data_IF_149123267488
#
_entry.id   IF_149123267488
#
_cell.length_a   1.000
_cell.length_b   1.000
_cell.length_c   1.000
_cell.angle_alpha   90.00
_cell.angle_beta   90.00
_cell.angle_gamma   90.00
#
_symmetry.space_group_name_H-M   'P 1'
#
loop_
_entity.id
_entity.type
_entity.pdbx_description
1 polymer ?
#
# COMPACT_ATOMS: atom_id res chain seq x y z
N UNK A 1 -32.98 1.69 -79.42
CA UNK A 1 -32.00 1.01 -78.34
C UNK A 1 -32.33 2.37 -77.12
N UNK A 2 -32.99 2.36 -76.26
CA UNK A 2 -33.18 2.87 -75.15
C UNK A 2 -33.04 2.27 -73.30
N UNK A 3 -32.44 3.02 -73.32
CA UNK A 3 -31.46 2.45 -71.99
C UNK A 3 -32.33 2.05 -70.53
N UNK A 4 -33.49 0.89 -69.96
CA UNK A 4 -34.14 0.61 -68.76
C UNK A 4 -32.97 1.30 -67.83
N UNK A 5 -33.05 2.72 -66.70
CA UNK A 5 -32.30 2.91 -66.18
C UNK A 5 -33.11 3.23 -65.05
N UNK A 6 -34.40 2.25 -64.58
CA UNK A 6 -35.24 2.62 -63.39
C UNK A 6 -35.05 1.34 -62.50
N UNK A 7 -34.88 1.57 -61.36
CA UNK A 7 -34.87 0.45 -60.32
C UNK A 7 -34.02 -0.07 -59.73
N UNK A 8 -32.78 1.08 -58.93
CA UNK A 8 -32.05 0.76 -58.25
C UNK A 8 -33.01 0.87 -56.44
N UNK A 9 -33.22 -0.26 -56.13
CA UNK A 9 -34.23 0.28 -54.10
C UNK A 9 -32.84 1.28 -54.12
N UNK A 10 -33.46 2.55 -53.40
CA UNK A 10 -32.81 2.98 -52.28
C UNK A 10 -31.86 2.43 -51.48
N UNK A 11 -31.03 2.53 -50.91
CA UNK A 11 -29.74 2.62 -50.37
C UNK A 11 -30.61 1.85 -48.53
N UNK A 12 -30.34 1.14 -47.81
CA UNK A 12 -30.97 0.88 -46.51
C UNK A 12 -30.36 2.17 -45.73
N UNK A 13 -31.15 2.89 -45.07
CA UNK A 13 -30.93 3.74 -43.84
C UNK A 13 -29.93 3.94 -43.32
N UNK A 14 -28.63 4.52 -43.25
CA UNK A 14 -27.64 3.91 -43.04
C UNK A 14 -28.07 4.08 -40.82
N UNK A 15 -27.56 2.79 -40.44
CA UNK A 15 -27.72 2.38 -39.15
C UNK A 15 -26.99 3.29 -38.47
N UNK A 16 -27.83 4.23 -37.77
CA UNK A 16 -27.18 4.94 -36.84
C UNK A 16 -26.02 4.85 -35.71
N UNK A 17 -24.73 5.06 -36.40
CA UNK A 17 -23.80 4.09 -35.46
C UNK A 17 -23.75 5.06 -34.44
N UNK A 18 -24.46 4.56 -32.91
CA UNK A 18 -24.13 4.93 -31.59
C UNK A 18 -22.78 5.29 -31.07
N UNK A 19 -22.01 6.37 -31.74
CA UNK A 19 -20.59 6.49 -30.78
C UNK A 19 -20.59 6.07 -29.32
N UNK A 20 -19.86 6.07 -28.79
CA UNK A 20 -19.47 6.10 -27.09
C UNK A 20 -19.54 7.49 -26.60
N UNK A 21 -19.11 8.45 -27.69
CA UNK A 21 -19.14 9.68 -27.37
C UNK A 21 -20.03 10.77 -27.41
N UNK A 22 -21.34 9.99 -28.03
CA UNK A 22 -22.41 10.78 -27.94
C UNK A 22 -23.02 10.49 -26.43
N UNK A 23 -23.00 9.66 -26.30
CA UNK A 23 -23.81 9.18 -24.98
C UNK A 23 -23.31 10.43 -23.33
N UNK A 24 -24.12 10.64 -23.47
CA UNK A 24 -24.13 11.73 -21.87
C UNK A 24 -23.06 11.42 -20.99
N UNK A 25 -22.09 12.43 -20.35
CA UNK A 25 -21.43 12.12 -19.51
C UNK A 25 -21.32 11.18 -18.19
N UNK A 26 -22.71 11.14 -17.58
CA UNK A 26 -22.90 10.35 -16.66
C UNK A 26 -23.28 8.59 -17.11
N UNK A 27 -23.47 8.84 -18.28
CA UNK A 27 -23.11 6.99 -18.84
C UNK A 27 -22.08 6.95 -19.12
N UNK A 28 -21.15 7.73 -19.60
CA UNK A 28 -19.80 7.32 -20.01
C UNK A 28 -19.44 7.46 -19.04
N UNK A 29 -19.13 8.17 -17.96
CA UNK A 29 -18.60 7.69 -16.38
C UNK A 29 -19.10 6.50 -15.65
N UNK A 30 -20.36 6.19 -15.79
CA UNK A 30 -20.48 4.78 -15.29
C UNK A 30 -20.03 3.63 -16.28
N UNK A 31 -19.68 3.86 -17.45
CA UNK A 31 -18.83 2.84 -17.98
C UNK A 31 -17.30 2.92 -17.83
N UNK A 32 -17.19 4.12 -17.67
CA UNK A 32 -15.82 4.27 -17.12
C UNK A 32 -15.41 3.44 -16.03
N UNK A 33 -16.41 3.51 -14.52
CA UNK A 33 -16.53 2.82 -13.48
C UNK A 33 -16.40 1.01 -13.09
N UNK A 34 -16.66 0.80 -14.87
CA UNK A 34 -16.62 -0.42 -14.67
C UNK A 34 -15.88 -0.88 -15.22
N UNK A 35 -14.93 0.00 -17.02
CA UNK A 35 -13.57 -0.51 -17.02
C UNK A 35 -12.43 -0.36 -16.04
N UNK A 36 -12.60 0.63 -15.34
CA UNK A 36 -11.82 0.92 -13.91
C UNK A 36 -12.29 0.13 -12.60
N UNK A 37 -12.22 -1.34 -12.48
CA UNK A 37 -13.13 -1.58 -11.68
C UNK A 37 -12.60 -0.83 -10.17
N UNK A 38 -13.14 -0.82 -8.98
CA UNK A 38 -12.19 -0.21 -7.71
C UNK A 38 -11.04 -1.66 -7.25
N UNK A 39 -9.75 -1.98 -6.70
CA UNK A 39 -8.87 -2.08 -6.57
C UNK A 39 -9.41 -3.10 -5.65
N UNK A 40 -10.77 -2.91 -4.53
CA UNK A 40 -11.64 -3.91 -3.82
C UNK A 40 -12.96 -4.79 -4.62
N UNK A 41 -12.96 -5.73 -5.12
CA UNK A 41 -13.59 -6.40 -5.47
C UNK A 41 -13.55 -7.83 -5.64
N UNK A 42 -12.88 -8.20 -5.15
CA UNK A 42 -13.00 -9.75 -4.56
C UNK A 42 -13.34 -9.93 -3.22
N UNK A 43 -14.93 -10.04 -3.34
CA UNK A 43 -15.98 -10.65 -2.16
C UNK A 43 -15.54 -12.13 -1.70
N UNK A 44 -14.81 -12.22 -0.33
CA UNK A 44 -14.94 -13.32 0.14
C UNK A 44 -14.70 -12.61 1.68
N UNK A 45 -15.86 -12.85 2.69
CA UNK A 45 -15.54 -12.29 4.09
C UNK A 45 -14.71 -13.48 5.24
N UNK A 46 -13.32 -13.44 4.56
CA UNK A 46 -12.27 -13.77 5.38
C UNK A 46 -11.41 -12.78 5.43
N UNK A 47 -10.55 -12.41 6.51
CA UNK A 47 -9.86 -11.28 6.99
C UNK A 47 -8.57 -10.77 6.47
N UNK A 48 -8.43 -11.53 5.54
CA UNK A 48 -6.77 -11.96 5.33
C UNK A 48 -6.89 -12.10 3.31
N UNK A 49 -7.57 -11.08 2.91
CA UNK A 49 -7.02 -11.15 1.01
C UNK A 49 -5.77 -11.04 0.71
N UNK A 50 -5.20 -11.55 -0.42
CA UNK A 50 -3.89 -11.02 -0.47
C UNK A 50 -4.02 -9.95 -0.86
N UNK A 51 -2.90 -8.57 -0.53
CA UNK A 51 -2.74 -7.26 -1.15
C UNK A 51 -3.08 -7.65 -2.61
N UNK A 52 -3.10 -6.69 -3.15
CA UNK A 52 -3.50 -6.67 -4.93
C UNK A 52 -1.91 -6.49 -5.53
N UNK A 53 -1.54 -7.96 -6.21
CA UNK A 53 -1.08 -8.06 -7.31
C UNK A 53 0.15 -8.97 -6.26
N UNK A 54 -0.43 -9.71 -5.24
CA UNK A 54 -0.04 -10.85 -4.74
C UNK A 54 -0.27 -12.23 -4.78
N UNK A 55 0.12 -13.43 -5.13
CA UNK A 55 -0.46 -14.52 -5.27
C UNK A 55 0.03 -15.33 -3.54
N UNK A 56 -0.47 -16.23 -3.84
CA UNK A 56 -0.76 -17.26 -2.25
C UNK A 56 0.35 -18.88 -3.41
N UNK A 57 1.75 -18.51 -2.19
CA UNK A 57 2.50 -19.63 -2.64
C UNK A 57 2.00 -21.36 -2.24
N UNK A 58 1.90 -21.88 -3.74
CA UNK A 58 1.27 -23.43 -3.22
C UNK A 58 1.62 -23.68 -2.25
N UNK A 59 3.29 -23.94 -1.90
CA UNK A 59 3.85 -24.72 -1.16
C UNK A 59 4.07 -24.24 0.66
N UNK A 60 3.55 -23.11 0.50
CA UNK A 60 4.46 -22.45 2.01
C UNK A 60 2.78 -21.47 1.94
N UNK A 61 1.43 -21.04 1.78
CA UNK A 61 0.92 -20.58 1.77
C UNK A 61 0.84 -18.86 2.16
N UNK A 62 2.03 -18.44 1.93
CA UNK A 62 2.22 -17.03 1.87
C UNK A 62 2.51 -16.35 0.93
N UNK A 63 2.41 -15.12 1.15
CA UNK A 63 2.35 -13.70 -0.03
C UNK A 63 3.45 -13.59 -1.14
N UNK A 64 3.41 -14.01 -2.07
CA UNK A 64 4.06 -13.79 -2.85
C UNK A 64 4.20 -12.33 -4.02
N UNK A 65 4.65 -11.70 -4.37
CA UNK A 65 4.26 -11.21 -5.56
C UNK A 65 4.40 -11.67 -7.01
N UNK A 66 2.98 -11.15 -7.71
CA UNK A 66 2.25 -11.94 -8.94
C UNK A 66 3.06 -11.40 -10.19
N UNK A 67 3.65 -12.69 -10.63
CA UNK A 67 4.70 -11.53 -11.79
C UNK A 67 3.17 -11.55 -13.05
N UNK A 68 2.57 -12.11 -12.97
CA UNK A 68 1.67 -12.11 -13.97
C UNK A 68 0.15 -10.86 -13.49
N UNK A 69 0.47 -10.46 -12.54
CA UNK A 69 -0.48 -9.10 -12.22
C UNK A 69 -0.33 -8.07 -13.58
N UNK A 70 -1.44 -7.81 -13.62
CA UNK A 70 -1.64 -6.66 -15.03
C UNK A 70 -1.05 -5.63 -14.44
N UNK A 71 -0.35 -5.18 -15.44
CA UNK A 71 0.52 -3.62 -15.15
C UNK A 71 -0.48 -2.42 -15.33
N UNK A 72 0.17 -1.65 -14.47
CA UNK A 72 -0.91 -0.16 -14.23
C UNK A 72 -0.58 0.06 -15.49
N UNK A 73 -0.23 0.20 -17.10
CA UNK A 73 0.20 0.12 -18.22
C UNK A 73 -1.59 -0.60 -18.89
N UNK A 74 -1.44 -1.89 -18.81
CA UNK A 74 -2.63 -2.44 -19.45
C UNK A 74 -4.22 -1.91 -18.45
N UNK A 75 -3.74 -1.49 -17.08
CA UNK A 75 -5.29 -1.17 -16.69
C UNK A 75 -5.09 0.69 -16.92
N UNK A 76 -4.64 1.17 -17.05
CA UNK A 76 -4.63 2.75 -18.11
C UNK A 76 -4.75 2.94 -19.10
N UNK A 77 -4.58 1.45 -19.89
CA UNK A 77 -4.43 1.50 -21.62
C UNK A 77 -5.96 2.48 -22.06
N UNK A 78 -7.08 2.24 -21.39
CA UNK A 78 -8.39 2.97 -21.78
C UNK A 78 -7.98 4.68 -22.27
N UNK A 79 -7.22 5.41 -21.51
CA UNK A 79 -6.96 6.68 -21.03
C UNK A 79 -6.11 6.91 -22.35
N UNK A 80 -5.33 6.18 -22.90
CA UNK A 80 -4.76 5.94 -24.73
C UNK A 80 -5.86 6.06 -25.51
N UNK A 81 -7.07 5.90 -25.64
CA UNK A 81 -7.84 5.49 -27.08
C UNK A 81 -8.09 7.03 -27.27
N UNK A 82 -8.59 7.85 -26.82
CA UNK A 82 -8.80 9.22 -27.01
C UNK A 82 -9.13 10.40 -26.09
N UNK A 83 -8.56 11.95 -26.82
CA UNK A 83 -8.82 12.53 -25.82
C UNK A 83 -9.72 12.98 -25.03
N UNK A 84 -10.97 12.85 -25.24
CA UNK A 84 -12.48 13.30 -24.46
C UNK A 84 -12.02 11.70 -22.91
N UNK A 85 -11.93 10.37 -23.37
CA UNK A 85 -11.89 9.41 -21.95
C UNK A 85 -11.09 9.52 -21.38
N UNK A 86 -9.82 10.17 -22.07
CA UNK A 86 -8.78 11.07 -20.85
C UNK A 86 -9.28 11.70 -20.13
N UNK A 87 -10.07 13.08 -20.31
CA UNK A 87 -10.25 14.16 -19.99
C UNK A 87 -11.42 13.60 -18.47
N UNK A 88 -12.63 12.73 -19.57
CA UNK A 88 -13.10 11.92 -18.47
C UNK A 88 -12.78 11.10 -17.16
N UNK A 89 -12.15 10.49 -17.44
CA UNK A 89 -11.67 9.29 -16.59
C UNK A 89 -10.21 9.25 -15.91
N UNK A 90 -9.50 10.29 -16.35
CA UNK A 90 -7.77 10.08 -15.98
C UNK A 90 -7.78 9.87 -14.57
N UNK A 91 -8.40 10.64 -13.74
CA UNK A 91 -8.76 10.96 -12.47
C UNK A 91 -9.13 9.35 -11.62
N UNK A 92 -10.10 9.48 -12.16
CA UNK A 92 -10.86 7.85 -12.09
C UNK A 92 -10.44 6.82 -12.24
N UNK A 93 -9.44 6.46 -13.19
CA UNK A 93 -7.87 5.55 -13.33
C UNK A 93 -6.75 5.56 -12.26
N UNK A 94 -7.30 6.99 -12.12
CA UNK A 94 -5.30 6.97 -11.20
C UNK A 94 -5.71 6.43 -9.87
N UNK A 95 -7.47 6.91 -9.14
CA UNK A 95 -8.23 6.44 -7.56
C UNK A 95 -8.14 4.74 -7.77
N UNK A 96 -8.68 4.44 -8.61
CA UNK A 96 -9.11 2.56 -8.94
C UNK A 96 -7.85 2.03 -9.63
N UNK A 97 -6.48 2.45 -9.96
CA UNK A 97 -5.47 1.67 -10.61
C UNK A 97 -4.41 1.20 -9.03
N UNK A 98 -4.04 0.36 -8.58
CA UNK A 98 -3.51 -0.43 -7.90
C UNK A 98 -1.65 0.55 -8.67
N UNK A 99 -0.36 0.93 -8.13
CA UNK A 99 0.48 1.06 -9.13
C UNK A 99 1.79 0.49 -8.22
N UNK A 100 2.10 -0.96 -8.88
CA UNK A 100 2.74 -1.84 -8.41
C UNK A 100 4.49 -1.29 -8.93
N UNK A 101 5.56 -1.54 -8.71
CA UNK A 101 7.17 -1.67 -9.16
C UNK A 101 7.57 -2.57 -8.39
N UNK A 102 7.73 -3.80 -9.37
CA UNK A 102 8.70 -4.42 -8.93
C UNK A 102 10.17 -4.74 -8.94
N UNK A 103 10.58 -3.34 -9.52
CA UNK A 103 12.19 -2.99 -9.74
C UNK A 103 12.28 -1.74 -8.73
N UNK A 104 13.53 -2.91 -7.86
CA UNK A 104 13.80 -1.79 -7.05
C UNK A 104 14.98 -0.39 -7.69
N UNK A 105 15.01 -0.39 -8.66
CA UNK A 105 15.59 0.92 -9.68
C UNK A 105 14.68 2.11 -9.71
N UNK A 106 13.19 1.43 -10.34
CA UNK A 106 11.93 2.07 -10.00
C UNK A 106 12.06 2.23 -8.50
N UNK A 107 12.08 2.14 -7.87
CA UNK A 107 11.37 2.00 -6.21
C UNK A 107 12.22 3.40 -6.00
N UNK A 108 13.97 3.39 -6.16
CA UNK A 108 13.87 4.26 -5.26
C UNK A 108 13.86 5.92 -6.08
N UNK A 109 13.48 6.02 -7.18
CA UNK A 109 12.78 6.88 -7.92
C UNK A 109 11.64 7.09 -8.47
N UNK A 110 10.84 6.87 -7.02
CA UNK A 110 9.55 7.28 -6.73
C UNK A 110 9.01 8.82 -6.52
N UNK A 111 9.63 9.40 -5.51
CA UNK A 111 9.51 11.11 -5.70
C UNK A 111 9.76 11.13 -6.99
N UNK A 112 10.72 11.16 -7.96
CA UNK A 112 11.41 11.47 -9.31
C UNK A 112 9.91 11.30 -10.04
N UNK A 113 9.37 10.27 -10.08
CA UNK A 113 8.47 10.17 -11.28
C UNK A 113 6.81 10.77 -10.96
N UNK A 114 7.13 10.80 -9.29
CA UNK A 114 5.82 11.58 -8.80
C UNK A 114 5.26 13.02 -9.42
N UNK A 115 7.19 13.87 -9.33
CA UNK A 115 7.53 14.77 -9.85
C UNK A 115 7.16 14.99 -11.48
N UNK A 116 6.74 14.35 -12.22
CA UNK A 116 6.07 13.97 -13.21
C UNK A 116 4.68 14.30 -13.52
N UNK A 117 3.72 14.32 -12.34
CA UNK A 117 2.46 14.16 -12.70
C UNK A 117 1.57 15.92 -12.05
N UNK A 118 0.50 16.03 -12.63
CA UNK A 118 0.12 17.14 -11.73
C UNK A 118 -0.28 16.70 -10.70
N UNK A 119 -0.77 18.01 -9.54
CA UNK A 119 -0.93 17.48 -8.30
C UNK A 119 -2.13 16.63 -7.89
N UNK A 120 -3.03 17.22 -9.31
CA UNK A 120 -4.27 16.24 -9.30
C UNK A 120 -4.55 14.89 -9.39
N UNK A 121 -3.27 14.47 -10.29
CA UNK A 121 -3.33 12.89 -10.45
C UNK A 121 -2.41 12.37 -8.91
N UNK A 122 -1.62 13.17 -8.32
CA UNK A 122 -0.91 13.43 -7.03
C UNK A 122 -1.77 12.39 -6.58
N UNK A 123 -2.82 13.28 -6.03
CA UNK A 123 -3.61 13.20 -4.95
C UNK A 123 -4.98 12.46 -5.31
N UNK A 124 -5.29 12.09 -6.32
CA UNK A 124 -5.94 10.25 -6.79
C UNK A 124 -5.17 9.45 -6.65
N UNK A 125 -3.76 8.88 -6.78
CA UNK A 125 -3.31 8.07 -6.12
C UNK A 125 -3.87 7.48 -4.74
N UNK A 126 -4.08 5.88 -4.63
CA UNK A 126 -4.71 5.86 -3.05
C UNK A 126 -3.39 4.47 -3.20
N UNK A 127 -3.43 3.48 -4.09
CA UNK A 127 -2.82 2.19 -3.67
C UNK A 127 -1.52 2.30 -4.19
N UNK A 128 -0.01 2.37 -3.63
CA UNK A 128 0.70 1.77 -3.80
C UNK A 128 1.54 0.89 -3.28
N UNK A 129 2.60 -0.01 -4.26
CA UNK A 129 3.54 -1.04 -3.67
C UNK A 129 4.66 -0.96 -4.57
N UNK A 130 5.58 -1.44 -3.56
CA UNK A 130 7.44 -1.54 -4.01
C UNK A 130 7.90 -2.24 -3.41
N UNK A 131 8.80 -3.36 -4.33
CA UNK A 131 10.03 -4.10 -3.56
C UNK A 131 10.90 -2.76 -2.99
N UNK A 132 11.06 -3.26 -2.09
CA UNK A 132 11.91 -2.63 -0.77
C UNK A 132 13.71 -3.73 -0.21
N UNK A 133 14.64 -3.01 -0.16
CA UNK A 133 15.61 -3.43 0.26
C UNK A 133 16.09 -2.41 1.00
N UNK A 134 17.70 -2.81 1.97
CA UNK A 134 18.31 -1.96 3.02
C UNK A 134 18.11 -0.65 2.49
N UNK A 135 18.01 -0.26 1.24
CA UNK A 135 18.34 1.26 0.18
C UNK A 135 17.34 1.89 0.79
N UNK A 136 16.15 1.46 0.59
CA UNK A 136 14.43 1.76 0.83
C UNK A 136 14.45 2.19 2.14
N UNK A 137 14.91 1.12 3.09
CA UNK A 137 14.65 1.20 4.30
C UNK A 137 15.44 2.34 5.07
N UNK A 138 16.46 2.73 4.51
CA UNK A 138 17.30 3.57 4.78
C UNK A 138 16.77 5.19 4.16
N UNK A 139 16.34 5.43 3.34
CA UNK A 139 15.66 6.31 2.93
C UNK A 139 14.10 6.79 3.31
N UNK A 140 13.53 6.20 4.06
CA UNK A 140 12.03 6.21 4.73
C UNK A 140 12.46 7.33 5.88
N UNK A 141 13.20 7.75 6.26
CA UNK A 141 13.80 8.49 7.39
C UNK A 141 13.52 10.25 6.15
N UNK A 142 14.04 10.15 5.30
CA UNK A 142 13.77 11.31 4.52
C UNK A 142 12.40 11.51 4.32
N UNK A 143 11.11 10.82 4.63
CA UNK A 143 10.06 10.96 4.14
C UNK A 143 9.17 11.95 5.37
N UNK A 144 10.01 12.43 6.56
CA UNK A 144 9.58 13.37 7.47
C UNK A 144 8.03 12.81 7.91
N UNK A 145 7.33 13.49 7.87
CA UNK A 145 6.08 13.26 7.96
C UNK A 145 5.24 13.00 6.85
N UNK A 146 5.11 12.66 6.07
CA UNK A 146 4.67 12.13 4.87
C UNK A 146 5.20 10.85 3.73
N UNK A 147 4.47 10.12 3.03
CA UNK A 147 4.87 9.45 1.76
C UNK A 147 5.75 10.08 0.80
N UNK A 148 6.82 9.20 0.57
CA UNK A 148 8.34 10.08 -0.22
C UNK A 148 7.91 11.19 -0.09
N UNK A 149 7.59 11.82 1.61
CA UNK A 149 7.62 13.93 1.52
C UNK A 149 7.29 14.30 0.58
N UNK A 150 6.19 13.77 0.16
CA UNK A 150 5.16 14.17 -1.09
C UNK A 150 3.78 14.87 -0.01
N UNK A 151 3.91 16.14 -0.36
CA UNK A 151 2.03 16.84 0.73
C UNK A 151 1.10 16.76 0.53
N UNK A 152 1.20 16.40 -1.51
CA UNK A 152 -0.35 15.81 -1.76
C UNK A 152 -0.29 14.85 -1.98
N UNK A 153 0.36 13.61 -1.57
CA UNK A 153 0.22 11.85 -1.72
C UNK A 153 -0.73 11.56 -0.77
N UNK A 154 -2.09 10.96 -0.38
CA UNK A 154 -2.85 10.54 0.33
C UNK A 154 -3.09 8.99 0.48
N UNK A 155 -2.05 8.10 0.65
CA UNK A 155 -2.96 6.47 0.46
C UNK A 155 -3.27 6.27 1.26
N UNK A 156 -4.50 5.73 0.73
CA UNK A 156 -5.49 4.13 1.53
C UNK A 156 -4.42 3.09 1.63
N UNK A 157 -3.12 2.59 1.30
CA UNK A 157 -2.30 1.68 0.94
C UNK A 157 -1.43 1.83 0.33
N UNK A 158 -0.35 1.38 1.38
CA UNK A 158 1.17 1.93 1.02
C UNK A 158 2.08 0.16 1.56
N UNK A 159 2.41 -0.44 0.37
CA UNK A 159 2.84 -2.07 0.57
C UNK A 159 4.27 -2.10 0.64
N UNK A 160 5.27 -2.43 1.34
CA UNK A 160 6.92 -2.37 1.23
C UNK A 160 6.60 -3.87 1.29
N UNK A 161 7.53 -4.04 0.01
CA UNK A 161 7.66 -5.95 -0.55
C UNK A 161 9.06 -6.05 -0.12
N UNK A 162 9.06 -7.13 0.75
CA UNK A 162 11.50 -7.19 0.83
C UNK A 162 11.16 -7.96 -0.10
N UNK A 163 12.39 -7.68 -1.09
CA UNK A 163 12.81 -8.10 -2.13
C UNK A 163 13.43 -9.50 -1.91
N UNK A 164 13.22 -10.58 -2.45
CA UNK A 164 13.79 -11.80 -3.08
C UNK A 164 15.16 -11.83 -3.50
N UNK A 165 15.71 -12.12 -2.29
CA UNK A 165 17.29 -12.28 -2.86
C UNK A 165 17.98 -13.31 -2.04
N UNK A 166 19.31 -13.85 -2.53
CA UNK A 166 20.09 -14.63 -1.75
C UNK A 166 20.25 -13.74 -0.42
N UNK A 167 20.67 -12.33 -0.48
CA UNK A 167 21.11 -11.77 0.99
C UNK A 167 20.01 -11.88 1.66
N UNK A 168 20.64 -11.60 3.60
CA UNK A 168 19.80 -11.51 4.21
C UNK A 168 18.99 -10.19 4.73
N UNK A 169 17.68 -9.95 4.79
CA UNK A 169 17.57 -8.54 5.62
C UNK A 169 17.58 -8.29 6.57
N UNK A 170 18.40 -7.43 7.27
CA UNK A 170 18.53 -7.00 8.76
C UNK A 170 17.42 -5.84 9.11
N UNK A 171 16.40 -6.33 9.59
CA UNK A 171 15.18 -5.54 9.47
C UNK A 171 15.12 -5.03 11.04
N UNK A 172 16.01 -5.18 11.83
CA UNK A 172 16.24 -4.52 12.95
C UNK A 172 16.84 -3.37 12.96
N UNK A 173 17.84 -3.04 11.72
CA UNK A 173 19.17 -1.69 11.86
C UNK A 173 18.32 -0.54 11.72
N UNK A 174 17.16 -1.28 11.16
CA UNK A 174 15.94 0.35 10.77
C UNK A 174 14.48 0.51 11.55
N UNK A 175 14.57 -0.16 12.64
CA UNK A 175 12.97 -0.02 13.59
C UNK A 175 12.74 0.80 13.86
N UNK A 176 14.26 1.28 14.83
CA UNK A 176 14.19 2.82 15.41
C UNK A 176 13.48 4.09 14.58
N UNK A 177 14.51 4.25 13.08
CA UNK A 177 13.71 5.17 12.25
C UNK A 177 12.69 4.81 12.14
N UNK A 178 12.29 3.44 11.52
CA UNK A 178 10.71 3.46 11.22
C UNK A 178 9.76 3.84 12.67
N UNK A 179 9.89 3.42 13.76
CA UNK A 179 8.99 4.04 14.32
C UNK A 179 9.27 5.86 15.20
N UNK A 180 9.99 6.33 14.81
CA UNK A 180 10.27 7.47 14.63
C UNK A 180 9.55 8.59 13.71
N UNK A 181 9.75 7.31 11.99
CA UNK A 181 8.80 8.17 11.04
C UNK A 181 7.26 7.81 11.66
N UNK A 182 7.05 6.43 11.83
CA UNK A 182 5.36 6.41 12.39
C UNK A 182 4.65 7.12 13.38
N UNK A 183 5.13 7.32 14.04
CA UNK A 183 4.62 8.86 15.06
C UNK A 183 4.16 9.97 14.37
N UNK A 184 4.52 10.21 13.21
CA UNK A 184 4.88 11.96 12.54
C UNK A 184 4.04 11.17 10.93
N UNK A 185 3.89 10.17 10.45
CA UNK A 185 3.82 9.77 9.41
C UNK A 185 2.39 9.65 9.11
N UNK A 186 1.62 10.79 8.23
CA UNK A 186 0.57 11.22 7.82
C UNK A 186 -0.03 11.15 6.39
N UNK A 187 -0.84 11.17 5.89
CA UNK A 187 -1.53 10.92 4.80
C UNK A 187 -1.74 9.42 4.36
N UNK A 188 -1.52 8.85 5.16
CA UNK A 188 -1.08 7.27 4.73
C UNK A 188 -2.28 6.14 6.23
N UNK A 189 -3.43 5.65 5.16
CA UNK A 189 -4.31 4.80 6.09
C UNK A 189 -3.92 3.38 6.72
N UNK A 190 -3.02 3.09 5.87
CA UNK A 190 -3.08 1.57 5.88
C UNK A 190 -1.40 0.97 5.26
N UNK A 191 -0.29 1.10 6.16
CA UNK A 191 1.23 0.63 5.56
C UNK A 191 1.08 -1.63 6.05
N UNK A 192 1.53 -1.98 5.17
CA UNK A 192 1.74 -3.23 4.67
C UNK A 192 3.13 -3.75 4.71
N UNK A 193 3.63 -4.41 5.17
CA UNK A 193 4.62 -5.23 4.96
C UNK A 193 4.87 -6.87 4.48
N UNK A 194 5.33 -7.01 3.27
CA UNK A 194 5.32 -8.73 2.90
C UNK A 194 6.39 -8.98 3.03
N UNK A 195 6.92 -10.27 3.28
CA UNK A 195 7.82 -11.16 3.72
C UNK A 195 8.02 -11.83 2.06
N UNK A 196 7.33 -11.93 1.24
CA UNK A 196 7.91 -12.34 -0.04
C UNK A 196 8.78 -13.44 -0.26
N UNK A 197 9.01 -14.38 0.85
CA UNK A 197 9.91 -15.47 0.73
C UNK A 197 11.50 -15.16 0.92
N UNK A 198 11.73 -13.60 0.57
CA UNK A 198 12.67 -13.34 1.63
C UNK A 198 13.28 -13.60 2.73
N UNK A 199 14.23 -13.49 2.55
CA UNK A 199 15.54 -14.39 3.88
C UNK A 199 15.49 -13.39 4.74
N UNK A 200 14.64 -13.10 6.07
CA UNK A 200 14.94 -12.51 6.82
C UNK A 200 15.76 -12.82 8.31
N UNK A 201 16.48 -11.85 8.44
CA UNK A 201 17.36 -13.01 9.97
C UNK A 201 16.35 -12.31 11.48
N UNK A 202 16.59 -13.16 12.24
CA UNK A 202 15.64 -13.53 13.41
C UNK A 202 14.49 -13.66 12.93
N UNK A 203 13.94 -13.76 11.99
CA UNK A 203 12.82 -14.37 11.53
C UNK A 203 11.74 -12.76 11.54
N UNK A 204 10.39 -12.94 10.40
CA UNK A 204 9.74 -11.97 10.19
C UNK A 204 8.85 -11.60 11.37
N UNK A 205 8.17 -12.93 12.28
CA UNK A 205 7.51 -12.47 12.97
C UNK A 205 8.23 -11.83 14.44
N UNK A 206 9.50 -12.44 14.74
CA UNK A 206 10.38 -11.63 15.98
C UNK A 206 10.59 -10.10 15.50
N UNK A 207 10.67 -9.74 14.24
CA UNK A 207 11.37 -8.61 13.85
C UNK A 207 9.63 -7.49 13.70
N UNK A 208 8.52 -8.42 13.88
CA UNK A 208 7.25 -7.39 14.02
C UNK A 208 7.14 -7.32 15.73
N UNK A 209 7.31 -7.97 16.40
CA UNK A 209 7.18 -8.38 17.73
C UNK A 209 8.04 -7.03 18.56
N UNK A 210 8.83 -6.97 17.74
CA UNK A 210 10.00 -5.77 17.78
C UNK A 210 9.93 -4.53 17.88
N UNK A 211 9.11 -4.71 16.51
CA UNK A 211 8.38 -3.15 16.15
C UNK A 211 7.43 -2.62 16.81
N UNK A 212 6.57 -3.23 17.19
CA UNK A 212 5.26 -3.23 17.75
C UNK A 212 5.92 -2.94 19.75
N UNK A 213 6.96 -3.53 20.39
CA UNK A 213 7.10 -3.70 21.33
C UNK A 213 8.16 -2.44 21.29
N UNK A 214 9.17 -1.63 20.48
CA UNK A 214 9.27 -0.37 20.61
C UNK A 214 8.24 0.88 20.20
N UNK A 215 7.54 0.65 19.34
CA UNK A 215 6.34 1.42 18.87
C UNK A 215 5.69 1.90 20.36
N UNK A 216 5.31 1.27 21.05
CA UNK A 216 4.78 1.03 22.93
C UNK A 216 5.86 1.86 23.61
N UNK A 217 7.01 0.98 23.41
CA UNK A 217 8.30 2.02 24.40
C UNK A 217 8.60 3.05 24.04
N UNK A 218 8.74 3.63 23.11
CA UNK A 218 8.93 5.45 22.75
C UNK A 218 7.56 6.17 22.52
N UNK A 219 6.31 5.35 22.34
CA UNK A 219 4.91 6.13 22.82
C UNK A 219 4.93 6.77 24.51
N UNK A 220 5.54 6.10 25.00
CA UNK A 220 5.38 5.87 26.64
C UNK A 220 6.80 7.07 26.96
N UNK A 221 7.85 7.13 26.43
CA UNK A 221 8.81 8.02 26.70
C UNK A 221 8.85 9.20 26.46
N UNK A 222 8.14 9.30 24.86
CA UNK A 222 7.83 10.75 24.43
C UNK A 222 6.93 11.16 25.08
N UNK A 223 5.41 10.50 25.76
CA UNK A 223 4.48 11.35 26.15
C UNK A 223 5.08 11.75 27.32
N UNK A 224 5.38 10.67 28.54
CA UNK A 224 5.38 11.01 30.06
C UNK A 224 7.52 11.53 30.70
N UNK A 225 8.20 10.94 30.17
CA UNK A 225 9.29 10.63 30.39
C UNK A 225 10.53 12.17 29.46
N UNK A 226 9.94 12.28 28.62
CA UNK A 226 10.83 13.48 27.41
C UNK A 226 9.92 14.70 27.91
N UNK A 227 10.83 15.89 28.07
CA UNK A 227 11.18 17.35 28.20
C UNK A 227 11.62 18.26 27.31
N UNK A 228 10.09 18.62 26.38
CA UNK A 228 9.09 19.12 25.74
C UNK A 228 8.64 17.34 25.71
N UNK A 229 7.70 17.11 26.10
CA UNK A 229 6.39 16.28 25.72
C UNK A 229 6.23 16.29 24.11
N UNK A 230 6.51 15.00 23.94
CA UNK A 230 6.17 14.62 22.20
C UNK A 230 5.32 13.81 21.69
N UNK A 231 3.68 13.85 22.31
CA UNK A 231 3.08 13.09 21.69
C UNK A 231 3.08 12.25 20.17
N UNK A 232 2.53 11.24 19.60
CA UNK A 232 2.89 10.91 18.57
C UNK A 232 1.43 11.44 17.55
N UNK A 233 1.61 12.05 16.64
CA UNK A 233 0.41 12.33 15.44
C UNK A 233 -0.58 11.67 14.82
N UNK A 234 -0.41 10.47 14.96
CA UNK A 234 -0.72 8.92 14.51
C UNK A 234 -0.80 7.70 15.13
N UNK A 235 -1.63 7.70 15.68
CA UNK A 235 -1.36 5.79 15.92
C UNK A 235 -1.76 4.90 15.59
N UNK A 236 -0.95 3.83 15.85
CA UNK A 236 -1.16 2.59 14.47
C UNK A 236 -1.80 2.00 15.55
N UNK A 237 -2.91 1.02 14.92
CA UNK A 237 -2.75 -0.51 15.46
C UNK A 237 -2.37 -1.79 14.41
N UNK A 238 -1.96 -2.67 14.57
CA UNK A 238 -0.81 -3.48 14.24
C UNK A 238 -1.43 -5.41 14.31
N UNK A 239 -1.18 -5.78 12.89
CA UNK A 239 -1.89 -7.25 13.15
C UNK A 239 -0.26 -8.14 12.32
N UNK A 240 -0.39 -9.30 12.52
CA UNK A 240 0.65 -10.23 11.65
C UNK A 240 -0.47 -11.77 11.31
N UNK A 241 -0.21 -12.24 10.14
CA UNK A 241 -0.42 -12.92 9.57
C UNK A 241 1.21 -13.84 9.51
N UNK A 242 0.86 -14.77 10.07
CA UNK A 242 1.82 -16.22 10.36
C UNK A 242 2.13 -16.36 9.28
N UNK A 243 0.65 -17.03 8.28
CA UNK A 243 -0.01 -17.75 7.08
C UNK A 243 0.76 -16.97 5.59
N UNK A 244 0.85 -15.91 5.75
CA UNK A 244 0.42 -14.70 4.51
C UNK A 244 1.93 -14.58 4.40
N UNK A 245 2.27 -14.42 5.82
CA UNK A 245 3.39 -13.89 6.35
C UNK A 245 3.49 -12.26 5.94
N UNK A 246 2.40 -11.58 6.33
CA UNK A 246 2.12 -10.10 6.40
C UNK A 246 2.01 -9.33 7.68
N UNK A 247 2.67 -8.24 7.49
CA UNK A 247 2.36 -7.17 9.01
C UNK A 247 1.37 -6.09 8.44
N UNK A 248 0.50 -5.87 8.53
CA UNK A 248 -0.79 -4.94 8.66
C UNK A 248 -0.86 -3.85 9.78
N UNK A 249 0.07 -2.38 9.71
CA UNK A 249 -0.46 -1.34 10.57
C UNK A 249 -1.42 -0.83 10.23
N UNK A 250 -2.96 -0.47 10.42
CA UNK A 250 -3.55 0.35 10.31
C UNK A 250 -3.67 1.95 11.38
N UNK A 251 -3.49 3.25 10.28
CA UNK A 251 -3.38 4.19 11.08
C UNK A 251 -5.09 4.89 12.06
N UNK A 252 -4.93 5.23 12.95
CA UNK A 252 -5.50 5.76 14.15
C UNK A 252 -5.33 7.05 14.52
N UNK A 253 -6.77 7.58 14.61
CA UNK A 253 -6.05 8.86 15.23
C UNK A 253 -5.15 8.62 16.53
N UNK A 254 -4.26 9.80 16.81
CA UNK A 254 -3.43 10.12 17.93
C UNK A 254 -4.15 9.70 19.42
N UNK A 255 -3.34 8.89 20.19
CA UNK A 255 -4.09 9.42 22.03
C UNK A 255 -4.38 10.11 22.38
N UNK A 256 -5.61 10.08 22.96
CA UNK A 256 -5.72 11.38 24.09
C UNK A 256 -4.62 11.66 25.10
N UNK A 257 -4.73 12.76 25.29
CA UNK A 257 -3.34 12.95 26.78
C UNK A 257 -5.19 12.18 27.94
N UNK A 258 -3.84 11.40 28.78
CA UNK A 258 -4.15 10.83 29.92
C UNK A 258 -3.34 10.62 30.60
N UNK A 259 -3.76 10.99 31.78
CA UNK A 259 -2.53 10.37 33.28
C UNK A 259 -1.77 8.96 32.99
N UNK A 260 -0.09 9.10 33.35
CA UNK A 260 0.21 8.16 32.90
C UNK A 260 -0.09 6.85 33.64
N UNK A 261 -0.56 7.01 34.80
CA UNK A 261 -1.50 5.39 35.18
C UNK A 261 -2.62 4.91 34.41
N UNK A 262 -3.51 5.76 33.98
CA UNK A 262 -4.85 5.57 33.00
C UNK A 262 -4.28 4.81 32.02
N UNK A 263 -3.16 5.77 31.49
CA UNK A 263 -2.45 5.21 29.79
C UNK A 263 -1.84 3.76 30.07
N UNK A 264 -1.57 3.22 30.98
CA UNK A 264 -0.78 1.82 30.99
C UNK A 264 -2.02 1.17 31.40
N UNK A 265 -3.11 1.43 31.72
CA UNK A 265 -3.95 0.54 32.29
C UNK A 265 -4.54 0.35 30.51
N UNK A 266 -4.74 1.30 29.79
CA UNK A 266 -5.13 0.87 27.93
C UNK A 266 -4.12 0.15 27.34
N UNK A 267 -2.66 0.65 27.63
CA UNK A 267 -1.52 -0.24 26.99
C UNK A 267 -1.53 -1.86 27.63
N UNK A 268 -1.43 -1.94 28.56
CA UNK A 268 -1.84 -3.37 29.21
C UNK A 268 -2.34 -4.68 28.18
N UNK A 269 -3.29 -4.65 28.11
CA UNK A 269 -3.84 -5.80 27.24
C UNK A 269 -3.14 -5.67 25.29
N UNK A 270 -2.32 -4.64 25.28
CA UNK A 270 -1.64 -4.78 24.28
C UNK A 270 0.23 -5.29 24.34
N UNK A 271 0.31 -4.91 25.39
CA UNK A 271 1.57 -5.79 26.05
C UNK A 271 1.68 -6.77 26.53
N UNK A 272 0.41 -7.78 26.83
CA UNK A 272 0.19 -8.79 27.21
C UNK A 272 -0.21 -9.81 25.90
N UNK A 273 -0.71 -9.20 24.94
CA UNK A 273 -0.58 -9.92 23.76
C UNK A 273 0.83 -9.63 22.84
N UNK A 274 1.51 -9.03 22.76
CA UNK A 274 3.06 -8.70 22.76
C UNK A 274 4.08 -10.30 23.36
N UNK A 275 3.81 -10.42 24.48
CA UNK A 275 4.06 -10.75 25.59
C UNK A 275 4.01 -12.31 25.35
N UNK A 276 2.61 -12.74 24.94
CA UNK A 276 2.17 -13.98 24.55
C UNK A 276 2.92 -14.22 23.20
N UNK A 277 3.20 -13.49 22.16
CA UNK A 277 3.47 -13.30 21.09
C UNK A 277 4.92 -13.68 20.44
N UNK A 278 5.86 -12.78 21.50
CA UNK A 278 7.18 -13.64 22.05
C UNK A 278 7.42 -14.85 22.50
N UNK A 279 6.72 -14.77 23.73
CA UNK A 279 7.26 -16.40 24.41
C UNK A 279 6.63 -17.42 23.12
N UNK A 280 5.85 -17.58 22.20
CA UNK A 280 5.29 -18.54 21.14
C UNK A 280 6.77 -18.40 20.56
N UNK A 281 7.98 -17.25 19.78
CA UNK A 281 8.26 -17.31 19.15
C UNK A 281 9.99 -18.54 19.05
N UNK A 282 9.78 -19.61 18.36
CA UNK A 282 10.67 -20.23 18.04
C UNK A 282 12.29 -19.33 18.66
N UNK A 283 13.04 -20.20 19.72
CA UNK A 283 14.39 -19.81 20.41
C UNK A 283 15.26 -19.44 18.95
N UNK A 284 15.71 -18.62 18.99
CA UNK A 284 16.95 -18.07 17.58
C UNK A 284 18.02 -17.73 17.92
N UNK A 285 19.06 -18.83 17.87
CA UNK A 285 20.39 -18.90 18.49
C UNK A 285 20.99 -17.65 18.30
N UNK A 286 20.89 -16.44 16.99
CA UNK A 286 21.44 -15.66 17.13
C UNK A 286 21.43 -14.49 18.33
N UNK A 287 22.59 -13.67 19.16
CA UNK A 287 22.66 -13.18 20.31
C UNK A 287 22.17 -11.58 19.59
N UNK A 288 22.33 -11.04 18.31
CA UNK A 288 21.52 -9.73 18.12
C UNK A 288 19.94 -9.80 18.37
N UNK A 289 19.20 -10.96 18.13
CA UNK A 289 18.11 -10.80 18.37
C UNK A 289 17.62 -10.57 19.21
N UNK A 290 18.40 -10.58 20.74
CA UNK A 290 17.92 -10.08 21.81
C UNK A 290 18.73 -8.80 22.66
N UNK A 291 19.46 -7.99 21.20
CA UNK A 291 20.08 -6.66 21.76
C UNK A 291 18.63 -5.77 21.53
N UNK A 292 18.11 -5.82 22.61
CA UNK A 292 17.09 -4.31 22.15
C UNK A 292 16.07 -3.95 23.37
N UNK A 293 16.15 -4.86 24.29
CA UNK A 293 15.89 -4.83 25.95
C UNK A 293 15.86 -3.49 26.16
#
# INVERSE_FOLDING_TARGET
>A
MATSDLLRPPPPPASEQLNLLDLPAEIRLSILEYVFPPATTTTTTTNLNPPIGFKTCPTTSTHILNPDHPTPTQTLAPLLTCRQLHADAHLLAFTRTPFLTTSLFTATNIPTRLALLHNKQIRAIRSLTFVADARHFRKLVDWQHQPFNHPDLHLDTLTLVLHRSSFWHYLYDFTSDLVKLLRNLEGLKRLVFVRNNARVKGSFHAWYNRLVGLIMKVDHHERYIKTPCCPEKVWWSWKFDSVAQVIVLEALPAKKWVEEEVYMGLMKPLVEELRVSVEAEEWNPDPRSRNGA
#
